data_IF_248839086026
#
_entry.id   IF_248839086026
#
_cell.length_a   1.000
_cell.length_b   1.000
_cell.length_c   1.000
_cell.angle_alpha   90.00
_cell.angle_beta   90.00
_cell.angle_gamma   90.00
#
_symmetry.space_group_name_H-M   'P 1'
#
loop_
_entity.id
_entity.type
_entity.pdbx_description
1 polymer ?
#
# COMPACT_ATOMS: atom_id res chain seq x y z
N UNK A 1 24.29 -3.85 13.62
CA UNK A 1 23.21 -3.63 13.05
C UNK A 1 22.72 -4.70 11.92
N UNK A 2 21.80 -5.37 11.39
CA UNK A 2 21.73 -6.44 10.48
C UNK A 2 20.70 -5.26 9.46
N UNK A 3 21.32 -5.41 8.23
CA UNK A 3 20.51 -5.42 6.74
C UNK A 3 19.98 -6.57 6.32
N UNK A 4 18.59 -6.59 6.05
CA UNK A 4 17.88 -7.62 5.25
C UNK A 4 17.47 -6.76 3.40
N UNK A 5 18.02 -7.29 2.78
CA UNK A 5 17.44 -6.40 1.41
C UNK A 5 15.93 -7.46 1.06
N UNK A 6 15.28 -6.42 0.64
CA UNK A 6 13.47 -7.10 0.63
C UNK A 6 13.14 -5.58 -0.19
N UNK A 7 12.89 -6.43 -1.62
CA UNK A 7 12.48 -5.71 -2.72
C UNK A 7 11.20 -6.63 -3.23
N UNK A 8 10.18 -5.51 -3.69
CA UNK A 8 8.90 -5.62 -4.41
C UNK A 8 9.34 -6.10 -5.88
N UNK A 9 8.33 -6.97 -6.28
CA UNK A 9 8.50 -7.29 -7.77
C UNK A 9 7.54 -6.28 -8.53
N UNK A 10 7.58 -5.27 -8.07
CA UNK A 10 7.01 -3.92 -8.97
C UNK A 10 7.81 -2.44 -8.77
N UNK A 11 8.68 -2.74 -7.87
CA UNK A 11 9.93 -1.14 -7.69
C UNK A 11 10.50 -1.78 -8.26
N UNK A 12 11.40 -1.74 -9.84
CA UNK A 12 12.52 -2.08 -10.28
C UNK A 12 14.11 -1.29 -9.59
N UNK A 13 13.54 0.32 -9.64
CA UNK A 13 14.72 0.66 -8.61
C UNK A 13 13.68 2.28 -8.11
N UNK A 14 14.46 2.41 -6.51
CA UNK A 14 14.39 3.67 -5.78
C UNK A 14 14.07 5.05 -6.82
N UNK A 15 12.58 5.54 -6.81
CA UNK A 15 12.44 6.69 -7.65
C UNK A 15 12.51 7.86 -6.70
N UNK A 16 14.19 8.49 -6.66
CA UNK A 16 14.31 9.28 -6.36
C UNK A 16 14.48 11.05 -7.50
N UNK A 17 13.45 11.74 -7.26
CA UNK A 17 13.47 12.90 -7.97
C UNK A 17 14.55 13.75 -7.25
N UNK A 18 15.64 14.00 -8.02
CA UNK A 18 16.86 15.11 -7.94
C UNK A 18 16.23 16.25 -7.47
N UNK A 19 15.16 17.13 -8.72
CA UNK A 19 14.47 18.32 -8.07
C UNK A 19 13.04 18.21 -8.03
N UNK A 20 12.24 17.56 -6.78
CA UNK A 20 11.00 17.55 -6.26
C UNK A 20 10.59 19.73 -6.76
N UNK A 21 9.57 19.44 -7.07
CA UNK A 21 8.78 20.59 -7.03
C UNK A 21 8.16 21.75 -5.84
N UNK A 22 8.76 22.80 -6.29
CA UNK A 22 8.73 23.25 -4.96
C UNK A 22 7.40 24.07 -4.30
N UNK A 23 6.21 23.63 -5.22
CA UNK A 23 5.13 24.04 -4.71
C UNK A 23 4.07 22.98 -4.01
N UNK A 24 3.40 23.13 -3.15
CA UNK A 24 2.74 22.16 -2.42
C UNK A 24 2.00 21.26 -3.04
N UNK A 25 1.48 21.40 -4.19
CA UNK A 25 -0.03 20.26 -5.09
C UNK A 25 1.39 19.60 -5.70
N UNK A 26 2.48 20.38 -6.78
CA UNK A 26 3.33 19.28 -7.71
C UNK A 26 4.18 18.61 -6.23
N UNK A 27 4.72 18.64 -5.26
CA UNK A 27 4.98 17.88 -4.50
C UNK A 27 4.52 16.97 -3.60
N UNK A 28 2.97 17.21 -3.43
CA UNK A 28 1.96 16.06 -2.82
C UNK A 28 1.64 15.05 -4.28
N UNK A 29 1.57 15.19 -5.72
CA UNK A 29 1.34 14.70 -6.64
C UNK A 29 2.81 14.00 -7.07
N UNK A 30 3.73 14.61 -7.07
CA UNK A 30 5.02 13.74 -6.99
C UNK A 30 5.46 12.40 -5.84
N UNK A 31 4.99 12.93 -4.59
CA UNK A 31 5.12 12.04 -3.51
C UNK A 31 3.96 10.91 -3.89
N UNK A 32 3.11 10.77 -5.04
CA UNK A 32 1.76 9.98 -4.52
C UNK A 32 2.81 9.50 -5.52
N UNK A 33 3.04 9.63 -6.85
CA UNK A 33 3.12 9.32 -8.24
C UNK A 33 5.04 8.20 -8.07
N UNK A 34 5.68 8.49 -7.21
CA UNK A 34 6.86 7.62 -7.09
C UNK A 34 6.71 6.41 -6.08
N UNK A 35 6.99 5.81 -6.75
CA UNK A 35 7.40 4.03 -6.13
C UNK A 35 7.99 4.17 -4.76
N UNK A 36 7.94 3.61 -3.65
CA UNK A 36 8.40 3.85 -2.31
C UNK A 36 7.64 2.49 -1.64
N UNK A 37 8.30 2.09 -0.72
CA UNK A 37 7.70 1.09 0.65
C UNK A 37 6.69 2.31 1.64
N UNK A 38 5.96 1.66 2.19
CA UNK A 38 5.24 2.44 2.86
C UNK A 38 5.84 1.64 4.54
N UNK A 39 4.36 1.03 4.91
CA UNK A 39 4.24 0.02 6.38
C UNK A 39 4.80 -1.02 6.14
N UNK A 40 5.33 -1.47 7.62
CA UNK A 40 6.04 -2.82 7.62
C UNK A 40 5.40 -3.45 9.17
N UNK A 41 4.22 -4.41 8.85
CA UNK A 41 3.43 -4.62 10.46
C UNK A 41 3.97 -5.97 10.20
N UNK A 42 3.87 -6.93 11.12
CA UNK A 42 3.87 -7.89 11.93
C UNK A 42 1.99 -8.63 12.57
N UNK A 43 1.94 -9.72 11.51
CA UNK A 43 0.87 -10.36 12.17
C UNK A 43 1.32 -11.59 12.88
N UNK A 44 1.20 -11.33 14.10
CA UNK A 44 1.28 -11.90 15.14
C UNK A 44 0.49 -13.88 14.99
N UNK A 45 -0.54 -13.37 14.63
CA UNK A 45 -1.87 -14.58 14.35
C UNK A 45 -1.05 -15.86 13.40
N UNK A 46 -0.89 -14.92 12.31
CA UNK A 46 -0.43 -15.93 11.09
C UNK A 46 1.72 -15.46 11.05
N UNK A 47 2.26 -15.27 11.83
CA UNK A 47 3.79 -15.37 12.04
C UNK A 47 4.34 -14.90 10.33
N UNK A 48 3.66 -13.26 10.31
CA UNK A 48 4.46 -12.85 8.64
C UNK A 48 4.69 -11.21 9.02
N UNK A 49 5.19 -10.91 8.16
CA UNK A 49 5.00 -9.53 7.63
C UNK A 49 4.55 -9.31 7.00
N UNK A 50 3.61 -8.18 6.91
CA UNK A 50 2.86 -7.36 5.48
C UNK A 50 4.04 -6.17 5.24
N UNK A 51 3.96 -5.70 3.99
CA UNK A 51 5.03 -4.73 3.94
C UNK A 51 4.14 -3.67 2.58
N UNK A 52 4.07 -2.96 2.90
CA UNK A 52 3.19 -1.94 1.81
C UNK A 52 4.11 -1.38 0.96
N UNK A 53 3.72 -1.05 0.05
CA UNK A 53 4.54 -0.81 -1.40
C UNK A 53 3.64 -0.26 -1.94
N UNK A 54 3.74 1.58 -2.09
CA UNK A 54 3.35 2.30 -3.52
C UNK A 54 3.80 2.56 -4.86
N UNK A 55 2.74 1.74 -5.47
CA UNK A 55 3.14 1.60 -6.93
C UNK A 55 3.74 3.38 -7.60
N UNK A 56 4.19 2.96 -8.41
CA UNK A 56 4.00 3.50 -9.90
C UNK A 56 3.27 4.31 -10.22
N UNK A 57 2.49 5.71 -10.12
CA UNK A 57 0.86 5.82 -10.69
C UNK A 57 0.87 7.12 -11.40
N UNK A 58 -0.14 7.22 -11.96
CA UNK A 58 0.28 8.17 -13.23
C UNK A 58 -1.04 9.47 -12.52
N UNK A 59 -1.51 10.36 -11.99
CA UNK A 59 -1.83 11.53 -11.33
C UNK A 59 -2.34 12.16 -12.49
N UNK A 60 -2.18 12.62 -13.50
CA UNK A 60 -2.75 13.36 -14.71
C UNK A 60 -4.13 13.35 -15.07
N UNK A 61 -4.77 14.51 -14.88
CA UNK A 61 -6.30 15.07 -14.89
C UNK A 61 -6.87 14.87 -13.34
N UNK A 62 -6.22 13.82 -12.11
CA UNK A 62 -6.36 14.51 -10.25
C UNK A 62 -6.34 15.20 -9.98
N UNK A 63 -7.42 15.76 -9.24
CA UNK A 63 -7.11 16.87 -8.47
C UNK A 63 -7.01 16.47 -6.68
N UNK A 64 -6.84 17.39 -6.18
CA UNK A 64 -6.79 17.00 -4.74
C UNK A 64 -5.50 15.60 -4.10
N UNK A 65 -4.10 16.77 -4.79
CA UNK A 65 -3.47 15.36 -4.33
C UNK A 65 -2.93 14.96 -2.41
N UNK A 66 -3.35 15.63 -1.98
CA UNK A 66 -3.39 15.86 -0.50
C UNK A 66 -4.61 14.35 -0.07
N UNK A 67 -5.18 14.89 -0.50
CA UNK A 67 -6.57 13.59 -0.19
C UNK A 67 -5.52 12.33 -0.78
N UNK A 68 -5.52 12.15 -1.93
CA UNK A 68 -5.25 10.95 -2.48
C UNK A 68 -4.19 10.68 -2.02
N UNK A 69 -3.11 11.19 -1.37
CA UNK A 69 -1.52 11.21 -0.91
C UNK A 69 -2.61 10.32 1.26
N UNK A 70 -3.08 11.58 1.60
CA UNK A 70 -4.00 11.04 2.92
C UNK A 70 -4.89 9.51 2.93
N UNK A 71 -5.89 9.27 1.61
CA UNK A 71 -6.44 8.26 1.63
C UNK A 71 -5.41 6.66 1.23
N UNK A 72 -4.09 7.02 0.81
CA UNK A 72 -3.17 5.44 0.58
C UNK A 72 -3.06 5.35 -0.59
N UNK A 73 -2.86 6.90 -1.15
CA UNK A 73 -2.61 6.87 -2.86
C UNK A 73 -3.47 6.03 -3.76
N UNK A 74 -3.16 5.93 -5.32
CA UNK A 74 -3.96 5.53 -6.10
C UNK A 74 -3.77 4.12 -6.24
N UNK A 75 -2.63 3.89 -6.48
CA UNK A 75 -2.31 2.21 -6.29
C UNK A 75 -0.76 1.57 -5.14
N UNK A 76 -1.49 0.17 -4.78
CA UNK A 76 -0.52 -0.59 -3.48
C UNK A 76 -0.10 -1.82 -4.09
N UNK A 77 0.70 -2.17 -3.64
CA UNK A 77 0.54 -3.67 -3.13
C UNK A 77 0.93 -4.28 -2.01
N UNK A 78 0.77 -4.94 -1.05
CA UNK A 78 1.47 -6.17 0.18
C UNK A 78 2.45 -6.96 -0.15
N UNK A 79 3.22 -6.69 0.13
CA UNK A 79 3.97 -7.94 0.34
C UNK A 79 4.06 -8.73 1.59
N UNK A 80 4.31 -10.10 1.31
CA UNK A 80 4.15 -10.82 2.28
C UNK A 80 5.59 -11.80 2.73
N UNK A 81 5.93 -11.31 4.09
CA UNK A 81 7.34 -11.84 4.54
C UNK A 81 7.11 -12.82 5.42
N UNK A 82 8.11 -14.05 5.20
CA UNK A 82 8.14 -14.91 6.38
C UNK A 82 8.76 -14.51 7.87
N UNK A 83 8.97 -15.08 8.96
CA UNK A 83 9.98 -14.88 9.90
C UNK A 83 11.26 -14.64 9.54
N UNK A 84 11.79 -15.21 8.38
CA UNK A 84 13.44 -14.66 8.26
C UNK A 84 13.33 -13.33 6.76
N UNK A 85 12.17 -12.61 6.89
CA UNK A 85 12.47 -11.84 5.91
C UNK A 85 12.50 -12.05 4.59
N UNK A 86 11.92 -13.85 4.35
CA UNK A 86 12.01 -13.66 2.99
C UNK A 86 10.87 -13.22 2.00
N UNK A 87 10.81 -13.23 1.05
CA UNK A 87 9.08 -12.62 0.47
C UNK A 87 8.73 -13.86 -0.02
N UNK A 88 7.55 -14.50 0.46
CA UNK A 88 6.86 -15.52 0.41
C UNK A 88 5.51 -14.96 -0.62
N UNK A 89 5.27 -14.16 -1.00
CA UNK A 89 4.03 -13.52 -1.67
C UNK A 89 4.53 -12.20 -1.56
N UNK A 90 3.36 -11.70 -2.79
CA UNK A 90 2.72 -9.82 -3.03
C UNK A 90 1.52 -9.78 -3.49
N UNK A 91 0.85 -9.30 -3.20
CA UNK A 91 -0.39 -8.98 -3.84
C UNK A 91 -1.18 -7.83 -4.50
N UNK A 92 -1.48 -7.10 -5.33
CA UNK A 92 -1.18 -6.00 -5.90
C UNK A 92 -2.76 -5.53 -6.01
N UNK A 93 -3.42 -4.37 -5.02
CA UNK A 93 -4.45 -3.67 -5.12
C UNK A 93 -5.38 -3.04 -6.07
N UNK A 94 -6.89 -3.13 -5.77
CA UNK A 94 -7.14 -2.30 -7.63
C UNK A 94 -7.10 -0.57 -6.52
N UNK A 95 -6.76 -0.27 -7.68
CA UNK A 95 -7.03 1.50 -7.78
C UNK A 95 -8.15 2.45 -6.69
N UNK A 96 -7.93 3.32 -6.27
CA UNK A 96 -8.81 3.90 -5.28
C UNK A 96 -10.10 3.10 -4.80
N UNK A 97 -9.58 2.02 -4.16
CA UNK A 97 -10.53 1.34 -3.88
C UNK A 97 -10.59 0.90 -1.92
N UNK A 98 -9.22 1.08 -1.65
CA UNK A 98 -9.20 1.13 -0.44
C UNK A 98 -8.05 1.82 0.03
N UNK A 99 -7.67 1.93 1.21
CA UNK A 99 -6.77 2.77 2.27
C UNK A 99 -6.11 2.53 2.97
N UNK A 100 -4.70 2.02 2.40
CA UNK A 100 -3.36 1.48 2.82
C UNK A 100 -3.19 2.13 4.30
N UNK A 101 -2.91 2.95 4.69
CA UNK A 101 -2.75 3.51 5.98
C UNK A 101 -3.44 3.46 7.09
N UNK A 102 -4.96 3.10 6.32
CA UNK A 102 -5.95 2.67 7.72
C UNK A 102 -6.21 0.85 7.41
N UNK A 103 -5.54 0.04 8.57
CA UNK A 103 -5.56 -0.91 8.51
C UNK A 103 -4.96 -1.25 10.21
N UNK A 104 -5.81 -2.88 10.20
CA UNK A 104 -4.97 -3.37 11.70
C UNK A 104 -5.03 -4.95 11.49
N UNK A 105 -4.41 -5.60 12.19
CA UNK A 105 -4.35 -6.82 12.31
C UNK A 105 -5.39 -7.48 13.19
N UNK A 106 -6.46 -8.31 12.28
CA UNK A 106 -7.27 -9.43 13.45
C UNK A 106 -6.82 -10.79 13.59
N UNK A 107 -7.60 -11.71 14.54
CA UNK A 107 -7.29 -13.01 14.56
C UNK A 107 -7.24 -13.36 13.41
N UNK A 108 -8.31 -13.20 12.74
CA UNK A 108 -8.49 -13.92 11.09
C UNK A 108 -8.15 -13.05 9.98
N UNK A 109 -7.79 -11.89 9.61
CA UNK A 109 -7.32 -11.53 8.59
C UNK A 109 -6.41 -9.87 8.87
N UNK A 110 -5.88 -9.84 7.54
CA UNK A 110 -5.82 -8.26 7.82
C UNK A 110 -6.31 -7.34 7.35
N UNK A 111 -6.96 -6.59 7.84
CA UNK A 111 -8.43 -5.24 7.82
C UNK A 111 -7.64 -4.28 7.05
N UNK A 112 -8.19 -4.07 5.61
CA UNK A 112 -7.73 -3.00 5.11
C UNK A 112 -9.18 -1.90 4.99
N UNK A 113 -9.60 -0.47 5.10
CA UNK A 113 -10.26 0.18 5.09
C UNK A 113 -10.67 0.34 3.10
N UNK A 114 -12.23 -0.25 3.13
CA UNK A 114 -12.66 0.16 1.64
C UNK A 114 -13.31 1.79 1.84
N UNK A 115 -13.26 2.52 2.50
CA UNK A 115 -14.08 4.27 2.72
C UNK A 115 -12.98 4.90 1.95
N UNK A 116 -12.27 4.54 0.52
CA UNK A 116 -11.40 5.69 -0.31
C UNK A 116 -12.22 6.13 -0.70
N UNK A 117 -12.46 7.70 -1.18
CA UNK A 117 -13.46 8.60 -0.88
C UNK A 117 -13.85 8.59 -2.93
N UNK A 118 -13.10 7.81 -3.29
CA UNK A 118 -12.90 7.67 -4.96
C UNK A 118 -14.37 5.97 -4.90
N UNK A 119 -13.65 5.38 -4.59
CA UNK A 119 -14.42 3.92 -4.31
C UNK A 119 -16.41 4.22 -4.29
N UNK A 120 -16.10 3.65 -5.60
CA UNK A 120 -18.11 3.84 -5.68
C UNK A 120 -18.89 3.40 -4.55
N UNK A 121 -18.21 2.97 -3.77
CA UNK A 121 -19.43 2.30 -2.49
C UNK A 121 -19.27 3.19 -1.68
N UNK A 122 -18.46 3.84 -1.26
CA UNK A 122 -17.89 4.95 -0.42
C UNK A 122 -18.98 5.48 0.45
N UNK A 123 -19.37 5.76 1.61
CA UNK A 123 -20.42 6.22 2.26
C UNK A 123 -19.56 6.41 3.64
N UNK A 124 -19.46 7.97 3.49
CA UNK A 124 -19.05 9.00 4.62
C UNK A 124 -19.19 8.60 6.55
N UNK A 125 -20.69 8.02 6.70
CA UNK A 125 -21.27 7.49 7.81
C UNK A 125 -20.75 6.35 8.11
N UNK A 126 -20.00 5.07 7.50
CA UNK A 126 -19.86 4.50 7.63
C UNK A 126 -18.18 3.85 7.48
N UNK A 127 -17.88 3.66 8.67
CA UNK A 127 -16.70 2.97 9.08
C UNK A 127 -16.49 1.82 8.42
N UNK A 128 -15.78 1.20 7.52
CA UNK A 128 -15.75 0.00 7.33
C UNK A 128 -14.35 -0.81 6.87
N UNK A 129 -14.36 -1.83 6.70
CA UNK A 129 -13.17 -2.61 6.14
C UNK A 129 -13.43 -3.84 6.06
N UNK A 130 -12.52 -4.58 5.35
CA UNK A 130 -12.68 -5.70 4.21
C UNK A 130 -11.40 -6.55 4.81
N UNK A 131 -11.57 -7.59 5.51
CA UNK A 131 -11.12 -8.94 5.55
C UNK A 131 -10.23 -9.63 4.60
N UNK A 132 -8.64 -9.65 4.80
CA UNK A 132 -8.00 -10.35 3.83
C UNK A 132 -7.63 -11.36 4.66
N UNK A 133 -7.24 -12.57 3.85
CA UNK A 133 -6.89 -14.04 4.17
C UNK A 133 -5.96 -14.38 3.86
N UNK A 134 -4.38 -14.81 4.58
CA UNK A 134 -3.42 -15.45 3.74
C UNK A 134 -3.87 -16.99 2.94
N UNK A 135 -3.91 -16.87 2.08
CA UNK A 135 -4.20 -18.66 1.18
C UNK A 135 -2.35 -18.48 0.98
N UNK A 136 -2.42 -20.14 0.89
CA UNK A 136 -1.27 -20.60 0.27
C UNK A 136 -1.65 -20.96 -1.07
N UNK A 137 -0.80 -20.80 -2.27
CA UNK A 137 -1.29 -21.36 -3.81
C UNK A 137 -0.47 -22.03 -4.06
N UNK A 138 -0.64 -23.08 -4.23
CA UNK A 138 0.37 -24.29 -4.94
C UNK A 138 0.30 -24.25 -6.19
N UNK A 139 1.18 -23.21 -6.73
CA UNK A 139 1.04 -23.72 -8.51
C UNK A 139 1.50 -25.11 -8.74
N UNK A 140 0.48 -25.83 -9.27
CA UNK A 140 0.54 -26.82 -10.00
C UNK A 140 0.99 -26.48 -11.25
#
# INVERSE_FOLDING_TARGET
MKKIKVKSRYIDKPAIKENPPQDFDGAMKASSEIPCYGNLIYDKYRKVYYRFVYLKADLDGEKNYLNIWQYGRKSFSIMILNEDFDVIGETRFPDFTYISTLHYIGKDGLYLSDSHYKNPSFDENKLRFRRFKLVHYNKK
#
